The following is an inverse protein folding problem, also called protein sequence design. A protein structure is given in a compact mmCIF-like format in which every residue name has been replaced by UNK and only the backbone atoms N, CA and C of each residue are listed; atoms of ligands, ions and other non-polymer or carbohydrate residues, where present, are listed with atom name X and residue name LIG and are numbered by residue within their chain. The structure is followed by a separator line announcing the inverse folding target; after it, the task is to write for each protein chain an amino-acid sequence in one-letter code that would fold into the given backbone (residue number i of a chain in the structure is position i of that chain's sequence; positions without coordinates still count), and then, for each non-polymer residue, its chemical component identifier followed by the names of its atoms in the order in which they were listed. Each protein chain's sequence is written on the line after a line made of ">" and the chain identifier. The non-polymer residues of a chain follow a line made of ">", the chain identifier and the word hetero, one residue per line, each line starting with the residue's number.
data_IF_621264941429
#
_entry.id   IF_621264941429
#
_cell.length_a   1.000
_cell.length_b   1.000
_cell.length_c   1.000
_cell.angle_alpha   90.00
_cell.angle_beta   90.00
_cell.angle_gamma   90.00
#
_symmetry.space_group_name_H-M   'P 1'
#
loop_
_entity.id
_entity.type
_entity.pdbx_description
1 polymer ?
#
# COMPACT_ATOMS: atom_id res chain seq x y z
N UNK A 1 28.05 -9.60 23.30
CA UNK A 1 26.22 -9.48 23.32
C UNK A 1 25.88 -11.04 23.41
N UNK A 2 24.71 -10.66 24.15
CA UNK A 2 24.36 -12.32 24.62
C UNK A 2 23.85 -13.17 23.43
N UNK A 3 23.77 -14.07 23.26
CA UNK A 3 22.74 -14.90 22.35
C UNK A 3 21.13 -15.19 22.56
N UNK A 4 20.91 -14.43 23.58
CA UNK A 4 18.71 -14.31 23.17
C UNK A 4 19.25 -12.40 22.61
N UNK A 5 19.88 -11.63 23.02
CA UNK A 5 20.06 -10.15 21.89
C UNK A 5 20.13 -10.65 20.61
N UNK A 6 21.02 -11.26 19.91
CA UNK A 6 20.92 -12.01 18.58
C UNK A 6 19.69 -12.55 18.25
N UNK A 7 19.44 -13.27 19.30
CA UNK A 7 17.72 -13.86 18.73
C UNK A 7 16.45 -13.39 18.69
N UNK A 8 16.70 -12.64 19.30
CA UNK A 8 15.45 -11.40 19.47
C UNK A 8 15.93 -10.19 18.44
N UNK A 9 16.88 -9.89 17.88
CA UNK A 9 16.91 -8.66 16.84
C UNK A 9 16.81 -9.81 15.27
N UNK A 10 17.33 -11.09 15.30
CA UNK A 10 16.80 -11.87 14.01
C UNK A 10 15.27 -12.05 14.31
N UNK A 11 14.70 -12.48 15.40
CA UNK A 11 13.19 -11.97 15.42
C UNK A 11 12.63 -11.62 14.52
N UNK A 12 13.17 -9.96 15.23
CA UNK A 12 12.43 -8.46 14.86
C UNK A 12 12.57 -8.34 13.27
N UNK A 13 13.82 -8.80 12.68
CA UNK A 13 14.24 -8.47 11.33
C UNK A 13 13.20 -9.29 10.65
N UNK A 14 12.86 -10.13 11.49
CA UNK A 14 12.25 -11.10 9.95
C UNK A 14 10.62 -10.86 10.14
N UNK A 15 10.32 -9.63 11.25
CA UNK A 15 8.55 -9.64 11.03
C UNK A 15 8.71 -7.98 10.56
N UNK A 16 9.84 -7.61 10.59
CA UNK A 16 9.43 -6.20 9.47
C UNK A 16 9.66 -6.44 8.01
N UNK A 17 10.40 -7.39 7.73
CA UNK A 17 10.49 -7.91 6.50
C UNK A 17 8.88 -8.44 5.69
N UNK A 18 8.67 -9.38 6.45
CA UNK A 18 7.79 -9.73 6.85
C UNK A 18 5.75 -8.86 6.26
N UNK A 19 5.87 -8.17 7.18
CA UNK A 19 4.94 -6.69 7.02
C UNK A 19 5.37 -5.64 6.16
N UNK A 20 6.80 -5.37 5.72
CA UNK A 20 6.95 -4.52 4.30
C UNK A 20 6.40 -5.54 3.18
N UNK A 21 6.86 -6.55 3.04
CA UNK A 21 6.43 -7.44 2.07
C UNK A 21 4.66 -7.75 1.90
N UNK A 22 3.99 -7.38 2.80
CA UNK A 22 2.24 -7.14 3.14
C UNK A 22 2.07 -5.96 2.53
N UNK A 23 3.04 -4.98 2.85
CA UNK A 23 2.20 -3.79 2.55
C UNK A 23 2.40 -3.65 1.18
N UNK A 24 3.63 -4.18 0.33
CA UNK A 24 3.96 -4.41 -1.15
C UNK A 24 3.10 -4.68 -1.48
N UNK A 25 2.62 -5.84 -1.28
CA UNK A 25 1.63 -6.48 -1.88
C UNK A 25 0.42 -5.94 -2.02
N UNK A 26 -0.44 -5.43 -0.50
CA UNK A 26 -1.71 -4.48 -1.15
C UNK A 26 -1.22 -3.21 -1.98
N UNK A 27 -0.33 -2.34 -2.03
CA UNK A 27 0.23 -1.95 -2.82
C UNK A 27 0.06 -1.93 -4.28
N UNK A 28 0.44 -3.27 -4.69
CA UNK A 28 0.19 -3.95 -5.81
C UNK A 28 -0.79 -3.41 -6.31
N UNK A 29 -2.27 -4.68 -5.02
CA UNK A 29 -3.33 -4.65 -5.43
C UNK A 29 -4.05 -3.04 -5.94
N UNK A 30 -3.96 -2.38 -5.02
CA UNK A 30 -4.50 -1.13 -5.22
C UNK A 30 -3.72 -0.06 -6.65
N UNK A 31 -2.73 -0.23 -6.60
CA UNK A 31 -1.98 0.06 -8.42
C UNK A 31 -3.07 -0.69 -9.69
N UNK A 32 -2.70 -1.96 -9.45
CA UNK A 32 -3.62 -2.92 -10.35
C UNK A 32 -5.34 -2.11 -10.82
N UNK A 33 -6.00 -2.24 -9.40
CA UNK A 33 -7.30 -1.29 -9.22
C UNK A 33 -7.39 -0.16 -10.02
N UNK A 34 -6.35 0.62 -9.38
CA UNK A 34 -6.69 1.98 -9.88
C UNK A 34 -6.20 2.25 -11.57
N UNK A 35 -5.52 1.13 -12.34
CA UNK A 35 -4.87 1.57 -13.18
C UNK A 35 -6.09 0.72 -14.11
N UNK A 36 -6.88 -0.15 -13.38
CA UNK A 36 -7.64 -0.49 -14.37
C UNK A 36 -8.97 0.47 -14.63
N UNK A 37 -9.45 1.21 -13.50
CA UNK A 37 -10.51 2.21 -13.10
C UNK A 37 -10.05 3.43 -14.06
N UNK A 38 -8.69 3.55 -14.25
CA UNK A 38 -7.83 4.74 -15.00
C UNK A 38 -8.29 4.20 -16.69
N UNK A 39 -8.42 3.12 -16.70
CA UNK A 39 -8.62 2.57 -18.47
C UNK A 39 -10.55 2.86 -18.51
N UNK A 40 -10.91 1.71 -17.73
CA UNK A 40 -12.66 2.38 -17.78
C UNK A 40 -13.44 2.88 -16.86
N UNK A 41 -12.73 4.37 -16.73
CA UNK A 41 -14.17 5.17 -16.54
C UNK A 41 -14.77 5.92 -17.61
N UNK A 42 -15.52 6.11 -17.35
CA UNK A 42 -16.70 6.69 -17.74
C UNK A 42 -17.68 7.72 -17.25
N UNK A 43 -18.12 9.29 -18.10
CA UNK A 43 -18.90 10.22 -17.79
C UNK A 43 -18.77 11.26 -18.26
N UNK A 44 -19.60 12.17 -17.69
CA UNK A 44 -19.50 13.78 -17.78
C UNK A 44 -18.10 14.28 -17.62
N UNK A 45 -17.92 13.56 -16.37
CA UNK A 45 -16.26 14.35 -15.75
C UNK A 45 -14.91 13.65 -16.42
N UNK A 46 -15.24 12.79 -17.24
CA UNK A 46 -14.18 11.47 -18.04
C UNK A 46 -12.89 12.04 -17.54
N UNK A 47 -12.34 13.16 -18.75
CA UNK A 47 -11.27 13.88 -18.61
C UNK A 47 -10.69 14.33 -17.05
N UNK A 48 -11.24 14.96 -16.13
CA UNK A 48 -10.16 15.11 -15.23
C UNK A 48 -9.95 13.63 -14.40
N UNK A 49 -11.21 12.67 -14.33
CA UNK A 49 -11.06 11.60 -13.54
C UNK A 49 -9.88 10.41 -13.83
N UNK A 50 -10.39 10.56 -15.55
CA UNK A 50 -9.03 9.82 -16.39
C UNK A 50 -7.56 10.55 -15.61
N UNK A 51 -7.28 11.55 -15.60
CA UNK A 51 -6.21 12.20 -15.19
C UNK A 51 -6.09 12.23 -14.12
N UNK A 52 -6.70 12.32 -13.01
CA UNK A 52 -6.82 11.94 -11.67
C UNK A 52 -6.33 10.63 -11.08
N UNK A 53 -6.89 9.42 -11.95
CA UNK A 53 -6.46 8.15 -11.79
C UNK A 53 -5.16 7.57 -12.71
N UNK A 54 -4.57 8.85 -13.92
CA UNK A 54 -3.48 8.49 -14.19
C UNK A 54 -2.09 9.19 -13.30
N UNK A 55 -2.55 10.09 -12.49
CA UNK A 55 -1.62 10.58 -11.53
C UNK A 55 -1.77 9.66 -10.61
N UNK A 56 -2.48 8.77 -10.06
CA UNK A 56 -2.92 8.40 -8.61
C UNK A 56 -2.29 7.11 -8.40
N UNK A 57 -2.53 5.84 -9.58
CA UNK A 57 -1.10 5.04 -9.85
C UNK A 57 0.27 5.19 -10.10
N UNK A 58 0.47 6.20 -10.91
CA UNK A 58 2.18 6.55 -10.63
C UNK A 58 2.27 7.12 -8.96
N UNK A 59 1.85 7.46 -8.72
CA UNK A 59 2.19 7.46 -6.88
C UNK A 59 1.81 6.64 -6.41
N UNK A 60 1.27 5.43 -6.56
CA UNK A 60 1.29 4.31 -6.09
C UNK A 60 2.59 3.79 -6.11
N UNK A 61 3.21 3.59 -7.70
CA UNK A 61 4.03 2.64 -8.07
C UNK A 61 5.12 3.15 -7.83
N UNK A 62 5.45 4.44 -7.12
CA UNK A 62 6.51 4.99 -6.45
C UNK A 62 6.33 4.50 -4.86
N UNK A 63 5.48 4.25 -4.54
CA UNK A 63 5.05 3.75 -3.07
C UNK A 63 6.02 2.70 -2.66
N UNK A 64 5.34 1.45 -4.15
CA UNK A 64 5.89 0.16 -4.15
C UNK A 64 7.48 0.42 -4.11
N UNK A 65 7.83 0.78 -4.57
CA UNK A 65 9.70 0.95 -5.04
C UNK A 65 10.23 1.00 -4.12
N UNK A 66 9.93 2.18 -3.40
CA UNK A 66 10.22 2.69 -2.01
C UNK A 66 10.09 1.80 -0.97
N UNK A 67 8.83 1.00 -0.45
CA UNK A 67 9.02 -0.38 0.18
C UNK A 67 10.00 -1.22 -0.33
N UNK A 68 10.08 -1.98 -1.90
CA UNK A 68 10.59 -2.45 -2.01
C UNK A 68 11.77 -2.76 -1.98
N UNK A 69 12.47 -1.41 -2.22
CA UNK A 69 13.93 -1.08 -2.16
C UNK A 69 13.87 -1.02 -0.52
N UNK A 70 13.39 -0.63 0.77
CA UNK A 70 13.58 -0.78 1.80
C UNK A 70 13.87 -2.33 2.51
N UNK A 71 12.84 -3.38 1.44
CA UNK A 71 13.53 -4.69 1.61
C UNK A 71 14.70 -5.14 1.18
N UNK A 72 15.36 -4.16 0.73
CA UNK A 72 16.61 -4.46 -0.35
C UNK A 72 17.32 -3.62 0.92
N UNK A 73 17.10 -2.94 1.40
CA UNK A 73 18.51 -2.04 2.29
C UNK A 73 18.32 -3.05 3.66
N UNK A 74 17.54 -3.71 3.51
CA UNK A 74 17.13 -4.95 5.32
C UNK A 74 18.08 -6.42 4.57
N UNK A 75 18.90 -6.43 3.51
CA UNK A 75 19.39 -7.51 2.93
C UNK A 75 18.61 -8.83 2.88
N UNK A 76 17.55 -8.29 2.20
CA UNK A 76 16.38 -9.24 2.24
C UNK A 76 15.83 -8.80 0.38
N UNK A 77 15.03 -9.91 0.10
CA UNK A 77 15.06 -9.97 -1.33
C UNK A 77 12.84 -9.13 -1.32
N UNK A 78 12.29 -8.80 -1.83
CA UNK A 78 11.04 -8.23 -1.68
C UNK A 78 10.31 -9.65 -2.56
N UNK A 79 9.14 -9.93 -2.54
CA UNK A 79 8.75 -10.88 -3.14
C UNK A 79 7.68 -10.65 -3.99
N UNK A 80 7.65 -10.28 -4.98
CA UNK A 80 6.80 -9.73 -6.39
C UNK A 80 6.15 -10.82 -6.76
N UNK A 81 6.12 -12.39 -7.02
CA UNK A 81 5.29 -13.00 -7.62
C UNK A 81 3.66 -12.83 -7.89
N UNK A 82 3.24 -13.03 -8.84
CA UNK A 82 1.81 -12.62 -8.87
C UNK A 82 0.66 -14.08 -7.58
N UNK A 83 1.66 -14.99 -7.60
CA UNK A 83 0.91 -15.83 -6.46
C UNK A 83 1.33 -15.66 -4.73
N UNK A 84 2.83 -14.65 -4.62
CA UNK A 84 2.87 -14.42 -3.69
C UNK A 84 2.05 -12.94 -3.36
N UNK A 85 1.68 -12.16 -4.23
CA UNK A 85 1.00 -10.93 -3.91
C UNK A 85 0.28 -11.06 -3.62
N UNK A 86 -1.20 -11.71 -4.03
CA UNK A 86 -2.82 -12.57 -4.05
C UNK A 86 -2.49 -13.49 -2.61
N UNK A 87 -1.77 -13.88 -2.00
CA UNK A 87 -1.73 -14.45 -0.67
C UNK A 87 -0.98 -13.77 0.01
N UNK A 88 -0.70 -12.59 0.55
CA UNK A 88 -0.27 -11.69 1.55
C UNK A 88 -1.04 -10.52 1.62
N UNK A 89 -1.81 -10.30 0.22
CA UNK A 89 -2.55 -8.76 0.36
C UNK A 89 -3.71 -9.27 1.38
N UNK A 90 -4.21 -7.83 1.88
CA UNK A 90 -5.49 -8.26 2.86
C UNK A 90 -6.72 -7.81 1.95
N UNK A 91 -6.17 -7.14 0.89
CA UNK A 91 -7.12 -6.12 0.08
C UNK A 91 -8.27 -7.24 -0.49
N UNK A 92 -9.73 -7.03 -0.65
CA UNK A 92 -10.54 -7.33 -1.54
C UNK A 92 -10.51 -7.47 -2.98
N UNK A 93 -10.49 -8.24 -3.75
CA UNK A 93 -10.83 -7.99 -5.23
C UNK A 93 -12.16 -7.95 -5.75
N UNK A 94 -12.81 -6.98 -5.06
CA UNK A 94 -13.97 -6.80 -5.59
C UNK A 94 -14.40 -6.31 -6.97
N UNK A 95 -14.66 -7.72 -8.03
CA UNK A 95 -15.06 -7.71 -9.32
C UNK A 95 -16.05 -7.09 -9.10
N UNK A 96 -17.02 -5.90 -9.27
CA UNK A 96 -17.61 -5.56 -10.03
C UNK A 96 -17.51 -5.40 -11.19
N UNK A 97 -18.72 -6.39 -12.23
CA UNK A 97 -18.17 -6.01 -13.51
C UNK A 97 -17.64 -4.91 -14.21
N UNK A 98 -18.19 -4.27 -13.51
CA UNK A 98 -18.13 -2.34 -14.63
C UNK A 98 -18.80 -1.55 -13.33
N UNK A 99 -18.31 -1.34 -12.47
CA UNK A 99 -19.11 0.18 -11.51
C UNK A 99 -19.09 1.47 -12.28
N UNK A 100 -19.64 2.07 -11.62
CA UNK A 100 -20.10 3.28 -11.86
C UNK A 100 -18.87 4.12 -11.87
N UNK A 101 -18.53 4.94 -11.90
CA UNK A 101 -17.40 6.37 -11.90
C UNK A 101 -17.75 6.91 -10.13
N UNK A 102 -18.66 6.67 -9.84
CA UNK A 102 -18.68 6.73 -8.21
C UNK A 102 -18.45 5.77 -7.29
N UNK A 103 -18.48 4.70 -7.88
CA UNK A 103 -18.33 3.38 -7.20
C UNK A 103 -17.01 2.65 -6.99
N UNK A 104 -15.89 3.24 -8.42
CA UNK A 104 -14.73 3.41 -8.54
C UNK A 104 -14.17 4.06 -7.34
N UNK A 105 -14.46 5.07 -7.22
CA UNK A 105 -13.89 6.21 -6.15
C UNK A 105 -13.96 5.77 -4.67
N UNK A 106 -15.42 5.26 -4.66
CA UNK A 106 -16.13 4.29 -3.41
C UNK A 106 -15.01 3.56 -2.83
N UNK A 107 -14.97 2.17 -3.55
CA UNK A 107 -14.00 1.21 -3.63
C UNK A 107 -12.35 1.63 -3.37
N UNK A 108 -11.65 2.71 -4.18
CA UNK A 108 -10.29 3.38 -3.93
C UNK A 108 -10.62 3.74 -2.53
N UNK A 109 -11.48 4.44 -2.46
CA UNK A 109 -11.21 5.29 -0.75
C UNK A 109 -11.18 3.93 0.42
N UNK A 110 -12.08 3.31 -0.12
CA UNK A 110 -12.08 1.90 1.03
C UNK A 110 -10.72 1.07 1.42
N UNK A 111 -10.08 0.85 -0.01
CA UNK A 111 -9.12 -0.01 -0.04
C UNK A 111 -7.62 1.06 0.78
N UNK A 112 -7.77 2.54 0.04
CA UNK A 112 -6.88 3.32 0.79
C UNK A 112 -7.37 3.46 2.28
N UNK A 113 -8.16 3.55 2.56
CA UNK A 113 -8.93 3.66 4.28
C UNK A 113 -7.95 2.39 5.24
N UNK A 114 -8.26 0.82 4.66
CA UNK A 114 -7.89 -0.25 4.92
C UNK A 114 -6.15 -0.10 5.15
N UNK A 115 -5.54 0.62 4.12
CA UNK A 115 -4.12 0.11 4.18
C UNK A 115 -3.61 1.49 5.35
N UNK A 116 -4.29 2.69 5.51
CA UNK A 116 -4.10 3.41 6.46
C UNK A 116 -4.02 2.58 7.68
N UNK A 117 -5.11 1.79 8.37
CA UNK A 117 -5.25 0.75 9.62
C UNK A 117 -3.80 0.29 9.68
N UNK A 118 -3.94 -0.61 8.33
CA UNK A 118 -2.58 -1.71 8.60
C UNK A 118 -1.07 -1.18 8.65
N UNK A 119 -1.19 0.10 7.92
CA UNK A 119 -0.08 1.21 8.24
C UNK A 119 0.63 1.45 9.79
N UNK A 120 -0.54 2.12 10.41
CA UNK A 120 -0.72 2.81 11.44
C UNK A 120 -0.51 1.16 12.71
N UNK A 121 -1.17 0.32 12.50
CA UNK A 121 -0.22 -0.91 13.25
C UNK A 121 1.18 -1.42 13.44
N UNK A 122 1.38 -1.50 11.98
CA UNK A 122 3.10 -1.90 11.66
C UNK A 122 3.77 -1.14 12.31
N UNK A 123 3.40 0.47 11.99
CA UNK A 123 4.51 1.62 12.84
C UNK A 123 4.11 1.49 14.41
N UNK A 124 3.16 1.45 14.69
CA UNK A 124 3.10 1.52 16.39
C UNK A 124 4.08 0.00 16.87
N UNK A 125 4.13 -0.75 16.12
CA UNK A 125 4.66 -2.19 16.06
C UNK A 125 6.45 -2.17 16.10
N UNK A 126 6.68 -1.38 14.71
CA UNK A 126 8.28 -0.94 14.38
C UNK A 126 8.79 -0.06 15.26
N UNK A 127 7.65 0.96 16.43
CA UNK A 127 8.65 1.54 16.98
C UNK A 127 8.50 1.47 18.32
N UNK A 128 7.71 0.42 18.76
CA UNK A 128 7.87 -0.37 20.04
C UNK A 128 8.57 -1.62 20.56
N UNK A 129 8.39 -2.28 19.52
CA UNK A 129 9.45 -3.75 19.51
C UNK A 129 10.19 -4.33 18.48
N UNK A 130 10.26 -3.41 17.58
CA UNK A 130 11.53 -3.70 16.47
C UNK A 130 12.48 -2.62 16.44
N UNK A 131 12.32 -1.56 17.29
CA UNK A 131 13.67 -0.86 16.99
C UNK A 131 13.57 -0.35 15.63
N UNK A 132 13.09 -0.49 14.78
CA UNK A 132 13.93 -0.03 13.16
C UNK A 132 13.26 0.92 12.53
N UNK A 133 13.77 2.61 12.52
CA UNK A 133 13.31 3.87 12.77
C UNK A 133 13.24 4.39 11.07
N UNK A 134 14.14 3.53 10.43
CA UNK A 134 14.36 3.56 8.74
C UNK A 134 13.16 2.97 8.49
N UNK A 135 12.38 1.78 9.12
CA UNK A 135 11.07 1.16 8.46
C UNK A 135 9.75 2.13 8.70
N UNK A 136 10.34 2.10 10.22
CA UNK A 136 9.15 3.36 10.74
C UNK A 136 8.32 4.59 9.96
N UNK A 137 9.60 5.34 9.61
CA UNK A 137 9.25 6.82 9.06
C UNK A 137 9.14 6.30 7.51
N UNK A 138 10.04 5.91 6.99
CA UNK A 138 9.37 5.42 5.44
C UNK A 138 8.08 4.93 5.56
N UNK A 139 7.02 4.27 6.63
CA UNK A 139 5.98 3.46 6.69
C UNK A 139 5.04 4.76 7.08
N UNK A 140 5.20 5.75 7.87
CA UNK A 140 5.21 7.05 8.25
C UNK A 140 4.58 8.00 6.88
N UNK A 141 5.82 8.19 5.84
CA UNK A 141 5.35 9.14 4.76
C UNK A 141 4.87 8.10 3.81
N UNK A 142 4.26 6.70 3.99
CA UNK A 142 3.68 5.91 2.95
C UNK A 142 2.06 6.15 3.13
N UNK A 143 1.89 6.23 4.56
CA UNK A 143 0.76 6.31 5.41
C UNK A 143 0.40 8.67 5.21
N UNK A 144 0.85 8.78 5.15
CA UNK A 144 0.46 10.54 4.75
C UNK A 144 0.50 10.58 3.21
N UNK A 145 0.85 9.90 2.59
CA UNK A 145 0.55 9.61 0.99
C UNK A 145 -0.76 9.21 0.94
N UNK A 146 -1.48 8.44 1.70
CA UNK A 146 -2.73 7.54 1.48
C UNK A 146 -3.31 8.54 2.09
N UNK A 147 -3.44 9.04 3.35
CA UNK A 147 -4.45 10.32 3.84
C UNK A 147 -4.37 11.13 2.75
N UNK A 148 -3.82 11.67 2.34
CA UNK A 148 -3.69 12.83 1.03
C UNK A 148 -4.88 12.47 -0.05
N UNK A 149 -4.33 10.97 -0.85
CA UNK A 149 -5.15 10.32 -2.05
C UNK A 149 -6.44 10.11 -1.62
N UNK A 150 -6.84 9.41 -0.27
CA UNK A 150 -8.35 9.35 0.41
C UNK A 150 -8.51 10.84 0.64
N UNK A 151 -8.33 11.59 0.95
CA UNK A 151 -9.04 13.36 0.94
C UNK A 151 -9.67 13.76 -0.41
N UNK A 152 -8.32 13.52 -1.49
CA UNK A 152 -8.92 13.89 -3.03
C UNK A 152 -9.49 13.02 -3.31
N UNK A 153 -10.00 11.86 -3.25
CA UNK A 153 -10.72 10.63 -3.46
C UNK A 153 -12.27 10.89 -2.76
N UNK A 154 -12.24 11.27 -2.11
CA UNK A 154 -13.87 11.75 -1.35
C UNK A 154 -14.37 13.23 -2.15
N UNK A 155 -13.37 14.03 -2.24
CA UNK A 155 -13.56 15.00 -3.31
C UNK A 155 -14.61 14.83 -4.35
N UNK A 156 -14.24 13.33 -4.91
CA UNK A 156 -15.19 13.32 -5.92
C UNK A 156 -16.11 12.53 -5.94
N UNK A 157 -16.57 11.89 -4.18
CA UNK A 157 -17.93 11.34 -3.67
C UNK A 157 -18.78 12.77 -3.50
N UNK A 158 -19.51 12.90 -3.89
CA UNK A 158 -20.56 14.55 -3.42
C UNK A 158 -21.69 13.95 -3.73
#
# INVERSE_FOLDING_TARGET
>A
MSAEIIQSASKSHKVIVFALNSVLANEYLLFNKTLNYHWNITGPNFQGQHTFLGEHYKQILVIMDDVAERVRVLDERPNITIKSMFSRSEGKDNQEKSPSSENMFRNLLRDHTDIQSQLKEIIAETKTFMHDPGSSDLLTSVLLKHEKMSWMIRSHIT
#
